data_IF_570196188380
#
_entry.id   IF_570196188380
#
_cell.length_a   1.000
_cell.length_b   1.000
_cell.length_c   1.000
_cell.angle_alpha   90.00
_cell.angle_beta   90.00
_cell.angle_gamma   90.00
#
_symmetry.space_group_name_H-M   'P 1'
#
loop_
_entity.id
_entity.type
_entity.pdbx_description
1 polymer ?
#
# COMPACT_ATOMS: atom_id res chain seq x y z
N UNK A 1 -5.86 -7.03 15.80
CA UNK A 1 -6.38 -6.33 14.66
C UNK A 1 -7.40 -6.55 13.91
N UNK A 2 -8.56 -6.20 13.91
CA UNK A 2 -9.98 -7.15 13.13
C UNK A 2 -9.41 -7.41 11.54
N UNK A 3 -9.02 -8.38 10.87
CA UNK A 3 -9.55 -8.61 9.51
C UNK A 3 -10.44 -9.02 8.81
N UNK A 4 -10.59 -9.26 7.36
CA UNK A 4 -11.92 -9.68 6.29
C UNK A 4 -10.92 -10.29 5.70
N UNK A 5 -11.66 -11.76 5.34
CA UNK A 5 -11.30 -12.39 4.66
C UNK A 5 -11.69 -11.93 3.17
N UNK A 6 -10.33 -11.75 2.06
CA UNK A 6 -11.03 -11.42 0.91
C UNK A 6 -11.02 -13.16 0.07
N UNK A 7 -11.98 -12.50 -1.19
CA UNK A 7 -12.29 -13.56 -2.23
C UNK A 7 -11.72 -14.75 -2.40
N UNK A 8 -10.07 -14.46 -2.07
CA UNK A 8 -8.90 -15.00 -2.37
C UNK A 8 -8.32 -15.62 -1.32
N UNK A 9 -9.11 -15.63 -0.44
CA UNK A 9 -8.89 -16.57 1.08
C UNK A 9 -7.42 -15.22 1.61
N UNK A 10 -7.35 -13.81 1.43
CA UNK A 10 -6.49 -13.36 1.81
C UNK A 10 -6.72 -12.79 3.04
N UNK A 11 -6.22 -12.37 4.20
CA UNK A 11 -6.53 -11.61 5.30
C UNK A 11 -6.23 -10.34 4.95
N UNK A 12 -7.23 -9.66 5.34
CA UNK A 12 -6.70 -7.67 5.03
C UNK A 12 -6.94 -7.47 6.51
N UNK A 13 -6.06 -6.56 7.10
CA UNK A 13 -6.65 -5.60 8.10
C UNK A 13 -7.75 -4.71 7.77
N UNK A 14 -8.87 -4.25 8.83
CA UNK A 14 -10.33 -3.81 8.47
C UNK A 14 -9.61 -1.86 8.78
N UNK A 15 -8.53 -1.92 9.44
CA UNK A 15 -8.11 0.03 9.40
C UNK A 15 -6.71 -0.36 8.88
N UNK A 16 -6.23 0.54 8.56
CA UNK A 16 -4.64 0.86 7.79
C UNK A 16 -4.46 2.46 7.97
N UNK A 17 -3.77 2.61 7.37
CA UNK A 17 -2.98 4.07 6.99
C UNK A 17 -3.14 4.38 5.82
N UNK A 18 -3.41 5.65 5.17
CA UNK A 18 -3.19 5.90 4.02
C UNK A 18 -2.13 7.23 4.42
N UNK A 19 -1.30 6.90 3.10
CA UNK A 19 -0.08 8.05 2.93
C UNK A 19 -0.42 8.97 1.74
N UNK A 20 -1.77 9.55 1.09
CA UNK A 20 -1.63 10.65 0.15
C UNK A 20 -1.70 11.70 0.25
N UNK A 21 -0.59 12.67 -0.57
CA UNK A 21 -0.19 13.68 -0.06
C UNK A 21 0.94 14.32 1.09
N UNK A 22 1.17 13.09 1.70
CA UNK A 22 2.46 13.21 2.29
C UNK A 22 3.84 13.22 1.38
N UNK A 23 3.67 14.87 0.67
CA UNK A 23 5.04 14.81 -0.09
C UNK A 23 6.57 14.84 0.28
N UNK A 24 6.34 15.17 1.83
CA UNK A 24 7.70 15.34 2.45
C UNK A 24 8.01 13.78 3.07
N UNK A 25 9.13 13.48 2.35
CA UNK A 25 9.69 11.54 2.80
C UNK A 25 9.85 11.45 4.21
N UNK A 26 10.41 12.79 5.05
CA UNK A 26 10.52 12.45 6.74
C UNK A 26 9.45 12.58 7.37
N UNK A 27 8.21 13.04 6.62
CA UNK A 27 6.75 13.37 7.18
C UNK A 27 6.09 11.78 6.92
N UNK A 28 6.40 11.36 5.88
CA UNK A 28 5.85 10.18 5.37
C UNK A 28 6.14 8.95 6.24
N UNK A 29 7.90 9.23 6.19
CA UNK A 29 8.41 7.93 7.38
C UNK A 29 8.24 7.97 8.69
N UNK A 30 7.92 9.38 9.29
CA UNK A 30 7.56 9.93 10.73
C UNK A 30 5.92 9.03 10.58
N UNK A 31 4.86 9.37 9.99
CA UNK A 31 3.62 8.73 9.96
C UNK A 31 3.52 7.20 9.90
N UNK A 32 4.45 6.53 8.87
CA UNK A 32 3.98 4.98 8.78
C UNK A 32 4.90 4.20 10.00
N UNK A 33 5.71 4.97 10.86
CA UNK A 33 6.56 4.84 11.57
C UNK A 33 5.78 4.76 13.24
N UNK A 34 4.69 5.98 13.18
CA UNK A 34 4.49 5.75 14.16
C UNK A 34 2.57 5.00 13.87
N UNK A 35 2.34 4.81 12.91
CA UNK A 35 1.16 3.72 12.68
C UNK A 35 1.63 2.21 13.20
N UNK A 36 2.71 2.18 12.68
CA UNK A 36 2.98 0.55 13.33
C UNK A 36 3.35 0.54 14.43
N UNK A 37 3.83 1.04 15.30
CA UNK A 37 3.94 1.23 16.83
C UNK A 37 3.05 1.16 17.50
N UNK A 38 1.93 1.82 17.07
CA UNK A 38 0.64 1.64 17.25
C UNK A 38 -0.53 0.51 17.00
N UNK A 39 0.27 -0.14 16.51
CA UNK A 39 -0.40 -1.37 15.69
C UNK A 39 -1.15 -1.35 14.55
N UNK A 40 -1.18 -0.63 13.57
CA UNK A 40 -1.31 -1.09 12.51
C UNK A 40 -0.71 -1.73 11.40
N UNK A 41 -1.54 -2.50 10.80
CA UNK A 41 -0.86 -3.80 9.88
C UNK A 41 -1.51 -3.25 8.41
N UNK A 42 -1.55 -2.14 8.14
CA UNK A 42 -1.83 -1.96 6.49
C UNK A 42 -1.75 -0.71 6.12
N UNK A 43 -0.73 -0.63 5.24
CA UNK A 43 -0.48 0.55 4.65
C UNK A 43 -0.22 0.72 3.13
N UNK A 44 -1.29 1.82 3.08
CA UNK A 44 -1.78 2.85 1.37
C UNK A 44 -1.06 3.83 1.09
N UNK A 45 -0.26 3.03 -0.31
CA UNK A 45 0.39 4.42 -1.21
C UNK A 45 -0.21 4.32 -2.48
N UNK A 46 0.44 4.92 -3.47
CA UNK A 46 0.25 4.89 -4.51
C UNK A 46 1.94 5.33 -5.54
N UNK A 47 1.86 4.68 -6.96
CA UNK A 47 3.18 5.33 -7.43
C UNK A 47 2.73 6.89 -7.55
N UNK A 48 2.05 7.05 -7.99
CA UNK A 48 1.61 8.72 -8.17
C UNK A 48 2.22 9.68 -6.70
N UNK A 49 2.48 9.51 -5.80
CA UNK A 49 2.68 9.78 -4.97
C UNK A 49 3.51 10.02 -4.54
N UNK A 50 4.49 9.54 -5.11
CA UNK A 50 6.06 9.46 -5.00
C UNK A 50 6.61 9.35 -3.82
N UNK A 51 6.12 8.90 -2.42
CA UNK A 51 6.54 8.37 -1.29
C UNK A 51 6.10 6.94 -0.57
N UNK A 52 6.22 5.92 -2.15
CA UNK A 52 6.06 4.34 -1.63
C UNK A 52 8.08 4.10 -1.33
N UNK A 53 8.96 4.46 -1.35
CA UNK A 53 10.11 4.76 -0.94
C UNK A 53 10.39 4.70 0.62
N UNK A 54 9.80 5.68 0.98
CA UNK A 54 9.91 5.89 2.11
C UNK A 54 8.60 5.15 3.32
N UNK A 55 7.73 4.60 2.86
CA UNK A 55 7.14 3.83 3.32
C UNK A 55 7.61 2.42 3.50
N UNK A 56 8.38 1.94 2.15
CA UNK A 56 9.18 0.41 1.84
C UNK A 56 9.92 0.43 3.24
N UNK A 57 10.96 1.94 2.64
CA UNK A 57 11.97 1.53 3.65
C UNK A 57 11.41 1.66 5.62
N UNK A 58 10.47 2.17 5.71
CA UNK A 58 10.13 2.55 7.29
C UNK A 58 9.48 1.55 8.01
N UNK A 59 8.90 0.45 6.71
CA UNK A 59 8.41 -1.53 6.79
C UNK A 59 9.57 -2.00 7.47
N UNK A 60 10.26 -1.75 6.75
CA UNK A 60 11.63 -2.72 7.14
C UNK A 60 12.91 -2.37 7.89
N UNK A 61 12.60 -1.14 8.32
CA UNK A 61 13.32 0.02 10.06
C UNK A 61 12.49 -0.56 10.75
N UNK A 62 11.08 -1.25 10.88
CA UNK A 62 10.18 -1.35 11.95
C UNK A 62 10.81 -3.15 12.56
N UNK A 63 11.26 -3.24 12.04
CA UNK A 63 11.29 -4.84 12.32
C UNK A 63 10.13 -5.78 13.10
N UNK A 64 9.33 -5.56 12.00
CA UNK A 64 8.00 -6.30 12.00
C UNK A 64 8.20 -7.23 10.99
N UNK A 65 7.76 -8.52 11.05
CA UNK A 65 8.07 -9.87 10.20
C UNK A 65 7.06 -9.09 9.04
N UNK A 66 7.38 -9.35 7.77
CA UNK A 66 6.87 -8.72 6.24
C UNK A 66 5.87 -9.31 5.81
N UNK A 67 5.27 -10.65 6.09
CA UNK A 67 4.27 -11.41 6.63
C UNK A 67 3.40 -10.37 6.77
N UNK A 68 3.58 -9.71 8.00
CA UNK A 68 2.13 -9.56 9.37
C UNK A 68 1.68 -7.80 8.99
N UNK A 69 2.76 -7.15 7.64
CA UNK A 69 2.30 -6.19 6.62
C UNK A 69 1.63 -6.35 6.20
N UNK A 70 0.63 -5.70 5.59
CA UNK A 70 -0.19 -5.53 4.43
C UNK A 70 0.05 -4.66 3.96
N UNK A 71 1.04 -4.25 2.76
CA UNK A 71 1.00 -3.16 2.05
C UNK A 71 -0.37 -3.12 0.51
N UNK A 72 -0.07 -1.70 0.56
CA UNK A 72 -1.20 -1.63 -0.69
C UNK A 72 -0.82 -0.31 -1.93
N UNK A 73 -0.37 -0.77 -3.10
CA UNK A 73 0.04 1.00 -3.91
C UNK A 73 -1.52 0.41 -5.17
N UNK A 74 -0.71 1.43 -6.08
CA UNK A 74 -1.80 2.17 -7.26
C UNK A 74 -1.38 2.19 -8.44
N UNK A 75 -1.73 1.47 -9.14
CA UNK A 75 -0.98 1.97 -10.58
C UNK A 75 -1.83 3.54 -11.32
N UNK A 76 -0.80 3.95 -11.77
CA UNK A 76 -1.31 5.46 -12.29
C UNK A 76 -2.06 5.32 -13.35
N UNK A 77 -2.39 6.22 -14.01
CA UNK A 77 -3.65 5.79 -15.12
C UNK A 77 -2.68 6.05 -16.21
N UNK A 78 -1.69 6.92 -16.16
CA UNK A 78 -0.72 6.68 -17.67
C UNK A 78 0.05 5.84 -17.65
N UNK A 79 0.51 4.33 -16.47
CA UNK A 79 0.99 3.23 -16.55
C UNK A 79 0.06 2.51 -17.12
N UNK A 80 -1.11 2.59 -17.58
CA UNK A 80 -1.97 1.75 -18.32
C UNK A 80 -1.87 0.93 -19.17
N UNK A 81 -2.59 -0.18 -19.38
CA UNK A 81 -1.88 -1.50 -20.49
C UNK A 81 -0.99 -2.66 -19.94
N UNK A 82 -0.91 -3.78 -20.89
CA UNK A 82 -0.48 -4.60 -20.04
C UNK A 82 1.27 -4.50 -19.99
N UNK A 83 2.09 -4.02 -20.69
CA UNK A 83 3.30 -4.04 -20.89
C UNK A 83 3.90 -2.60 -19.57
N UNK A 84 3.41 -1.75 -19.72
CA UNK A 84 3.25 -0.40 -18.87
C UNK A 84 3.03 -1.03 -17.04
N UNK A 85 1.90 -1.64 -17.27
CA UNK A 85 1.69 -2.04 -15.57
C UNK A 85 2.40 -3.29 -15.52
N UNK A 86 3.14 -3.58 -16.16
CA UNK A 86 4.29 -4.61 -15.55
C UNK A 86 5.24 -3.51 -14.88
N UNK A 87 5.54 -3.06 -16.00
CA UNK A 87 6.59 -1.85 -15.65
C UNK A 87 6.39 -1.28 -14.02
N UNK A 88 5.29 -0.33 -13.58
CA UNK A 88 5.48 0.19 -13.08
C UNK A 88 4.93 -0.54 -11.82
N UNK A 89 4.51 -1.81 -11.89
CA UNK A 89 4.63 -2.69 -10.85
C UNK A 89 5.67 -3.25 -10.44
N UNK A 90 6.45 -3.69 -11.30
CA UNK A 90 8.07 -3.85 -10.67
C UNK A 90 8.74 -2.56 -10.33
N UNK A 91 8.36 -1.60 -10.76
CA UNK A 91 9.29 -0.31 -9.83
C UNK A 91 8.67 0.06 -8.20
N UNK A 92 7.49 -0.35 -8.30
CA UNK A 92 6.14 -0.52 -7.13
C UNK A 92 6.97 -1.17 -6.16
N UNK A 93 7.40 -2.73 -6.65
CA UNK A 93 8.38 -3.44 -5.86
C UNK A 93 9.49 -3.23 -4.95
N UNK A 94 10.21 -2.22 -6.09
CA UNK A 94 11.51 -2.12 -5.65
C UNK A 94 11.41 -0.71 -4.85
N UNK A 95 10.47 0.02 -5.06
CA UNK A 95 10.74 0.97 -3.75
C UNK A 95 10.07 0.26 -2.43
N UNK A 96 9.09 -0.35 -2.94
CA UNK A 96 8.45 -1.11 -1.27
C UNK A 96 9.39 -1.94 -0.99
N UNK A 97 10.42 -2.64 -1.42
CA UNK A 97 11.45 -3.46 -1.16
C UNK A 97 10.62 -4.56 -0.89
N UNK A 98 9.80 -4.96 -1.53
CA UNK A 98 9.26 -6.38 -1.24
C UNK A 98 9.02 -7.19 -2.54
N UNK A 99 8.94 -8.23 -2.70
CA UNK A 99 8.61 -9.54 -3.35
C UNK A 99 7.16 -9.75 -3.49
N UNK A 100 6.84 -10.24 -4.69
CA UNK A 100 5.02 -10.80 -5.26
C UNK A 100 4.53 -11.53 -4.10
N UNK A 101 5.47 -12.24 -3.46
CA UNK A 101 4.80 -13.48 -2.99
C UNK A 101 4.42 -13.04 -1.25
N UNK A 102 3.99 -11.32 -1.16
CA UNK A 102 3.58 -11.13 0.02
C UNK A 102 2.29 -10.33 -0.16
N UNK A 103 1.60 -9.38 0.62
CA UNK A 103 0.80 -8.84 0.71
C UNK A 103 0.87 -7.17 -0.34
N UNK A 104 0.51 -7.49 -1.31
CA UNK A 104 0.02 -6.43 -2.60
C UNK A 104 -0.48 -5.96 -3.58
N UNK A 105 -1.62 -5.39 -3.10
CA UNK A 105 -2.89 -5.09 -4.01
C UNK A 105 -2.99 -3.53 -4.76
N UNK A 106 -3.18 -4.07 -5.97
CA UNK A 106 -2.87 -2.80 -7.41
C UNK A 106 -4.02 -3.10 -8.21
N UNK A 107 -5.60 -2.71 -8.03
CA UNK A 107 -6.57 -1.88 -8.78
C UNK A 107 -7.15 -0.77 -7.92
N UNK A 108 -7.44 0.69 -8.59
CA UNK A 108 -8.11 0.85 -9.97
C UNK A 108 -7.59 2.37 -9.72
N UNK A 109 -7.54 3.17 -10.87
CA UNK A 109 -7.09 4.82 -11.19
C UNK A 109 -8.59 5.78 -11.10
N UNK A 110 -9.58 4.95 -10.34
CA UNK A 110 -10.72 5.58 -9.47
C UNK A 110 -11.19 5.15 -8.41
N UNK A 111 -11.39 6.13 -7.34
CA UNK A 111 -11.56 6.25 -6.24
C UNK A 111 -13.29 5.32 -6.50
N UNK A 112 -14.22 6.16 -7.48
CA UNK A 112 -15.60 5.39 -7.99
C UNK A 112 -15.74 3.77 -7.88
N UNK A 113 -14.76 3.30 -8.56
CA UNK A 113 -14.45 1.96 -9.03
C UNK A 113 -14.54 1.06 -7.68
N UNK A 114 -13.25 1.56 -6.90
CA UNK A 114 -13.08 0.72 -5.42
C UNK A 114 -13.88 0.56 -4.74
N UNK A 115 -14.71 1.34 -4.58
CA UNK A 115 -16.10 1.70 -3.77
C UNK A 115 -17.47 0.80 -4.38
N UNK A 116 -17.35 0.68 -5.63
CA UNK A 116 -18.54 0.01 -6.68
C UNK A 116 -17.92 -1.78 -6.39
N UNK A 117 -16.43 -2.18 -6.27
CA UNK A 117 -16.27 -3.44 -6.47
C UNK A 117 -15.94 -4.44 -5.33
N UNK A 118 -15.28 -3.12 -3.98
CA UNK A 118 -14.79 -3.97 -2.65
C UNK A 118 -15.67 -3.09 -1.63
N UNK A 119 -16.51 -2.23 -1.78
CA UNK A 119 -17.45 -1.87 -0.86
C UNK A 119 -16.50 -0.75 0.56
N UNK A 120 -15.18 -0.57 -0.21
CA UNK A 120 -13.96 -0.12 0.78
C UNK A 120 -14.31 1.08 0.81
N UNK A 121 -14.44 1.93 2.26
CA UNK A 121 -14.26 3.07 2.10
C UNK A 121 -13.02 3.91 2.93
N UNK A 122 -12.17 5.01 2.93
CA UNK A 122 -10.81 5.10 2.77
C UNK A 122 -11.70 6.39 3.60
N UNK A 123 -10.63 6.69 4.95
CA UNK A 123 -10.86 8.03 5.46
C UNK A 123 -9.40 8.34 5.53
N UNK A 124 -9.36 9.91 4.84
CA UNK A 124 -8.35 10.47 5.59
C UNK A 124 -7.84 10.82 6.86
#
# INVERSE_FOLDING_TARGET
MDVVRLNNDVQMPLLGLGVFQITDQVVCKASVRTALETGYRLIDTAACYGNERAAGETVKESNIPRKEVFLTSKVWIQDAGYDKTMRSFDKTLENLQTDRGHSLILDISSLNEVYRLHNIRFAQ
#
